data_IF_728275214353
#
_entry.id   IF_728275214353
#
_cell.length_a   1.000
_cell.length_b   1.000
_cell.length_c   1.000
_cell.angle_alpha   90.00
_cell.angle_beta   90.00
_cell.angle_gamma   90.00
#
_symmetry.space_group_name_H-M   'P 1'
#
loop_
_entity.id
_entity.type
_entity.pdbx_description
1 polymer ?
#
# COMPACT_ATOMS: atom_id res chain seq x y z
N UNK A 1 20.48 20.09 11.02
CA UNK A 1 19.15 19.59 11.21
C UNK A 1 19.32 17.81 11.00
N UNK A 2 19.43 17.62 12.26
CA UNK A 2 19.68 15.96 12.30
C UNK A 2 18.72 15.70 13.81
N UNK A 3 18.05 14.92 14.23
CA UNK A 3 17.29 14.87 15.22
C UNK A 3 18.00 14.35 16.24
N UNK A 4 18.54 14.81 17.18
CA UNK A 4 19.36 13.94 18.45
C UNK A 4 18.68 13.25 19.10
N UNK A 5 18.97 11.62 19.16
CA UNK A 5 18.63 10.71 20.05
C UNK A 5 19.43 10.72 21.50
N UNK A 6 20.23 10.74 21.45
CA UNK A 6 20.92 10.78 22.74
C UNK A 6 21.76 9.45 23.08
N UNK A 7 21.33 8.75 23.89
CA UNK A 7 21.90 7.27 23.98
C UNK A 7 20.57 6.28 23.65
N UNK A 8 19.69 7.06 22.88
CA UNK A 8 17.97 6.24 22.47
C UNK A 8 18.43 4.91 21.43
N UNK A 9 18.28 3.63 21.52
CA UNK A 9 18.85 3.17 20.57
C UNK A 9 17.16 2.90 20.15
N UNK A 10 16.87 3.56 18.56
CA UNK A 10 15.82 3.83 18.31
C UNK A 10 14.88 2.80 17.09
N UNK A 11 14.12 2.08 17.32
CA UNK A 11 13.42 1.09 15.95
C UNK A 11 13.21 1.89 15.11
N UNK A 12 12.18 2.75 14.98
CA UNK A 12 11.64 3.13 13.97
C UNK A 12 11.46 4.97 14.55
N UNK A 13 11.81 6.03 13.84
CA UNK A 13 11.16 7.16 13.93
C UNK A 13 10.36 7.85 13.31
N UNK A 14 9.21 8.01 13.32
CA UNK A 14 8.05 8.56 13.30
C UNK A 14 7.53 7.71 11.90
N UNK A 15 6.77 8.21 10.65
CA UNK A 15 6.10 7.84 9.63
C UNK A 15 7.39 7.74 8.87
N UNK A 16 7.59 5.86 8.26
CA UNK A 16 8.30 6.09 6.85
C UNK A 16 7.56 6.85 5.98
N UNK A 17 8.06 8.02 5.47
CA UNK A 17 7.49 8.13 4.53
C UNK A 17 7.57 7.01 3.15
N UNK A 18 8.87 6.90 2.82
CA UNK A 18 9.19 5.95 1.40
C UNK A 18 10.92 6.46 1.48
N UNK A 19 11.42 5.74 0.47
CA UNK A 19 12.78 5.56 -0.10
C UNK A 19 13.16 6.41 -1.31
N UNK A 20 13.75 7.30 -1.31
CA UNK A 20 14.33 7.76 -2.46
C UNK A 20 15.51 7.22 -3.06
N UNK A 21 14.95 6.71 -4.56
CA UNK A 21 15.76 5.33 -5.35
C UNK A 21 16.89 7.10 -6.65
N UNK A 22 17.66 6.65 -7.19
CA UNK A 22 18.04 7.22 -8.19
C UNK A 22 17.18 7.78 -9.22
N UNK A 23 16.58 9.43 -9.35
CA UNK A 23 15.93 10.09 -9.61
C UNK A 23 14.52 9.45 -9.24
N UNK A 24 14.15 8.83 -7.87
CA UNK A 24 12.70 9.11 -7.78
C UNK A 24 12.59 8.27 -6.65
N UNK A 25 11.50 8.85 -6.01
CA UNK A 25 10.50 8.46 -4.73
C UNK A 25 9.93 7.43 -5.12
N UNK A 26 9.96 5.95 -3.98
CA UNK A 26 9.06 5.20 -3.68
C UNK A 26 8.69 4.79 -2.78
N UNK A 27 6.87 5.31 -2.53
CA UNK A 27 6.44 5.73 -1.30
C UNK A 27 6.25 4.44 -0.16
N UNK A 28 6.58 4.69 0.79
CA UNK A 28 6.52 2.99 1.70
C UNK A 28 4.55 2.88 1.95
N UNK A 29 4.83 1.33 2.23
CA UNK A 29 3.41 0.76 2.50
C UNK A 29 3.43 1.85 3.73
N UNK A 30 3.97 1.39 4.55
CA UNK A 30 3.42 2.51 6.22
C UNK A 30 2.86 3.71 5.88
N UNK A 31 3.25 4.72 4.71
CA UNK A 31 2.45 6.02 4.29
C UNK A 31 1.32 5.62 3.38
N UNK A 32 0.99 4.21 2.69
CA UNK A 32 -0.26 3.83 2.50
C UNK A 32 -1.33 4.15 3.24
N UNK A 33 -0.89 3.21 4.60
CA UNK A 33 -1.69 3.27 5.29
C UNK A 33 -2.31 4.45 6.44
N UNK A 34 -1.36 5.25 6.23
CA UNK A 34 -1.70 6.17 7.04
C UNK A 34 -2.67 7.66 6.43
N UNK A 35 -2.61 7.14 5.35
CA UNK A 35 -3.35 8.39 4.11
C UNK A 35 -4.67 7.95 3.99
N UNK A 36 -5.37 9.01 3.70
CA UNK A 36 -7.08 9.01 2.96
C UNK A 36 -6.73 9.33 1.23
N UNK A 37 -7.55 8.85 0.64
CA UNK A 37 -7.86 9.03 -1.01
C UNK A 37 -7.12 10.40 -1.36
N UNK A 38 -7.93 11.55 -0.60
CA UNK A 38 -7.91 13.23 -0.94
C UNK A 38 -6.60 13.43 -0.69
N UNK A 39 -5.63 12.75 0.48
CA UNK A 39 -4.20 12.75 0.66
C UNK A 39 -3.38 12.37 -0.34
N UNK A 40 -3.80 11.95 -1.95
CA UNK A 40 -3.07 11.38 -2.87
C UNK A 40 -3.26 11.78 -4.01
N UNK A 41 -2.71 11.94 -4.80
CA UNK A 41 -2.77 12.46 -6.36
C UNK A 41 -3.53 11.77 -7.29
N UNK A 42 -3.30 10.59 -6.71
CA UNK A 42 -4.24 9.35 -7.56
C UNK A 42 -4.65 8.31 -6.52
N UNK A 43 -5.89 8.00 -6.52
CA UNK A 43 -6.43 7.13 -5.39
C UNK A 43 -7.63 6.24 -6.37
N UNK A 44 -7.45 4.58 -5.79
CA UNK A 44 -8.80 3.77 -5.86
C UNK A 44 -9.51 3.70 -4.58
N UNK A 45 -11.03 3.53 -4.67
CA UNK A 45 -11.34 3.14 -3.44
C UNK A 45 -12.59 1.94 -3.93
N UNK A 46 -12.27 0.99 -2.94
CA UNK A 46 -13.16 -0.19 -3.24
C UNK A 46 -13.63 -0.32 -2.02
N UNK A 47 -14.80 -1.35 -2.31
CA UNK A 47 -15.96 -1.36 -1.27
C UNK A 47 -14.97 -2.24 -0.40
N UNK A 48 -15.24 -2.60 0.57
CA UNK A 48 -14.79 -4.00 1.37
C UNK A 48 -15.17 -5.77 0.54
N UNK A 49 -16.29 -5.80 0.27
CA UNK A 49 -16.62 -7.09 -0.32
C UNK A 49 -16.02 -6.87 -1.89
N UNK A 50 -15.54 -5.73 -2.45
CA UNK A 50 -14.86 -6.02 -3.57
C UNK A 50 -14.31 -7.33 -4.40
N UNK A 51 -14.64 -7.82 -5.06
CA UNK A 51 -13.87 -8.96 -5.41
C UNK A 51 -12.28 -8.63 -6.14
N UNK A 52 -12.01 -7.63 -6.27
CA UNK A 52 -10.62 -7.26 -6.67
C UNK A 52 -9.66 -6.56 -4.97
N UNK A 53 -10.05 -7.08 -4.13
CA UNK A 53 -9.45 -6.88 -2.76
C UNK A 53 -8.41 -8.07 -3.16
N UNK A 54 -9.27 -9.23 -3.42
CA UNK A 54 -8.43 -10.77 -3.47
C UNK A 54 -7.53 -10.99 -4.17
N UNK A 55 -7.70 -10.36 -5.22
CA UNK A 55 -6.24 -10.14 -6.54
C UNK A 55 -5.49 -9.26 -5.61
N UNK A 56 -5.56 -7.85 -5.42
CA UNK A 56 -4.85 -7.08 -4.74
C UNK A 56 -3.50 -7.19 -3.42
N UNK A 57 -4.58 -8.15 -2.28
CA UNK A 57 -3.77 -8.53 -1.29
C UNK A 57 -2.91 -10.00 -1.76
N UNK A 58 -3.65 -10.75 -2.83
CA UNK A 58 -2.30 -11.68 -3.42
C UNK A 58 -0.97 -11.19 -3.88
N UNK A 59 -0.97 -10.34 -4.77
CA UNK A 59 -0.02 -9.35 -5.42
C UNK A 59 -0.13 -9.18 -6.96
N UNK A 60 -1.77 -9.78 -7.02
CA UNK A 60 -1.77 -9.53 -8.12
C UNK A 60 -1.71 -7.97 -9.02
N UNK A 61 -1.50 -8.28 -10.31
CA UNK A 61 -1.26 -6.43 -11.30
C UNK A 61 -2.55 -6.67 -12.14
N UNK A 62 -3.49 -5.65 -12.12
CA UNK A 62 -4.46 -5.31 -12.64
C UNK A 62 -4.41 -4.54 -14.11
N UNK A 63 -5.50 -4.91 -15.08
CA UNK A 63 -4.94 -3.64 -15.98
C UNK A 63 -5.95 -2.37 -15.71
N UNK A 64 -5.22 -1.45 -16.12
CA UNK A 64 -5.51 -0.05 -15.61
C UNK A 64 -5.65 1.05 -17.10
N UNK A 65 -6.37 1.80 -17.00
CA UNK A 65 -6.70 3.04 -17.70
C UNK A 65 -6.22 4.15 -17.19
N UNK A 66 -6.18 4.17 -16.01
CA UNK A 66 -5.62 5.71 -15.25
C UNK A 66 -4.34 6.54 -16.17
N UNK A 67 -3.80 7.42 -15.50
CA UNK A 67 -2.75 7.97 -15.28
C UNK A 67 -1.53 7.17 -14.80
N UNK A 68 -0.16 7.25 -15.62
CA UNK A 68 0.71 6.55 -14.72
C UNK A 68 1.25 7.27 -13.60
N UNK A 69 1.75 6.54 -12.77
CA UNK A 69 2.33 6.92 -11.61
C UNK A 69 1.93 6.30 -10.57
N UNK A 70 2.15 6.55 -9.03
CA UNK A 70 1.88 5.97 -7.89
C UNK A 70 0.17 6.25 -7.79
N UNK A 71 -0.45 5.11 -7.25
CA UNK A 71 -2.13 5.00 -7.44
C UNK A 71 -2.00 4.69 -5.65
N UNK A 72 -3.02 5.29 -5.11
CA UNK A 72 -3.23 5.22 -3.48
C UNK A 72 -4.01 3.97 -3.34
N UNK A 73 -4.09 2.42 -3.15
CA UNK A 73 -5.42 1.78 -2.55
C UNK A 73 -5.73 2.01 -1.95
N UNK A 74 -7.21 2.07 -1.45
CA UNK A 74 -8.18 2.27 -0.32
C UNK A 74 -8.99 1.36 -0.42
N UNK A 75 -9.92 1.11 0.65
CA UNK A 75 -10.66 0.56 1.17
C UNK A 75 -11.78 0.77 2.03
N UNK A 76 -13.26 1.11 1.61
CA UNK A 76 -13.67 1.52 2.33
C UNK A 76 -13.69 3.24 2.91
N UNK A 77 -12.23 3.78 2.20
CA UNK A 77 -11.82 5.32 3.05
C UNK A 77 -10.93 4.67 3.37
N UNK A 78 -10.20 3.97 3.35
CA UNK A 78 -9.01 3.07 4.51
C UNK A 78 -8.33 3.06 3.74
N UNK A 79 -6.71 3.53 4.03
CA UNK A 79 -5.30 2.83 2.73
C UNK A 79 -4.97 1.83 3.43
N UNK A 80 -4.83 1.37 1.61
CA UNK A 80 -4.70 0.04 1.88
C UNK A 80 -3.24 -0.87 1.36
N UNK A 81 -2.47 0.33 0.12
CA UNK A 81 -1.70 0.03 -0.06
C UNK A 81 -0.97 0.83 -1.40
N UNK A 82 -0.17 0.53 -2.06
CA UNK A 82 0.53 1.08 -3.34
C UNK A 82 -0.03 0.23 -4.55
N UNK A 83 -0.37 0.98 -6.02
CA UNK A 83 -0.05 0.37 -7.17
C UNK A 83 0.62 1.54 -7.36
N UNK A 84 1.20 0.86 -8.73
CA UNK A 84 2.02 1.75 -9.83
C UNK A 84 1.48 1.37 -10.88
N UNK A 85 0.63 2.92 -11.40
CA UNK A 85 0.13 2.48 -12.92
C UNK A 85 1.73 2.68 -14.58
N UNK A 86 1.52 1.85 -15.18
CA UNK A 86 2.61 2.12 -16.47
C UNK A 86 1.73 1.45 -17.31
N UNK A 87 2.25 1.82 -18.69
CA UNK A 87 2.42 0.89 -19.79
C UNK A 87 0.86 0.36 -19.47
N UNK A 88 -0.22 0.60 -19.40
CA UNK A 88 -1.85 -0.06 -19.59
C UNK A 88 -1.73 -0.83 -17.72
N UNK A 89 -1.18 -1.01 -17.19
CA UNK A 89 -1.07 -1.81 -16.03
C UNK A 89 -0.97 -1.24 -14.36
N UNK A 90 -1.99 -1.95 -13.66
CA UNK A 90 -1.65 -1.28 -12.02
C UNK A 90 -0.91 -2.25 -11.06
N UNK A 91 0.94 -1.90 -11.84
CA UNK A 91 1.77 -2.91 -10.97
C UNK A 91 1.79 -3.45 -9.39
N UNK A 92 0.99 -4.50 -8.31
CA UNK A 92 1.02 -4.19 -7.32
C UNK A 92 2.13 -4.41 -6.67
N UNK A 93 2.20 -3.00 -5.27
CA UNK A 93 3.36 -3.09 -4.75
C UNK A 93 3.07 -3.60 -3.33
N UNK A 94 1.84 -4.02 -3.49
CA UNK A 94 1.62 -4.37 -1.74
C UNK A 94 2.74 -5.49 -1.27
N UNK A 95 3.25 -5.34 0.30
CA UNK A 95 4.61 -6.24 0.52
C UNK A 95 4.38 -7.31 0.37
N UNK A 96 5.42 -8.52 -0.13
CA UNK A 96 5.28 -9.74 -0.22
C UNK A 96 4.94 -10.24 0.93
N UNK A 97 5.55 -10.04 1.93
CA UNK A 97 5.52 -10.49 3.22
C UNK A 97 3.90 -10.85 3.99
N UNK A 98 3.18 -9.79 3.16
CA UNK A 98 1.60 -9.36 3.87
C UNK A 98 0.70 -10.18 2.96
N UNK A 99 0.91 -10.79 1.65
CA UNK A 99 0.45 -11.11 0.38
C UNK A 99 -0.24 -12.43 1.09
N UNK A 100 -1.51 -12.46 1.03
CA UNK A 100 -2.37 -13.77 1.19
C UNK A 100 -2.06 -14.81 -0.17
N UNK A 101 -1.10 -16.27 0.85
CA UNK A 101 -1.83 -17.03 -0.32
C UNK A 101 -2.77 -17.53 -0.46
N UNK A 102 -2.99 -18.27 -1.86
CA UNK A 102 -4.55 -19.07 -2.22
C UNK A 102 -5.17 -20.11 -1.76
N UNK A 103 -3.93 -20.21 -0.20
CA UNK A 103 -4.29 -21.26 0.05
C UNK A 103 -4.61 -20.93 2.27
N UNK A 104 -4.29 -20.15 2.30
CA UNK A 104 -3.61 -19.50 3.97
C UNK A 104 -4.94 -19.04 4.21
N UNK A 105 -6.16 -19.76 5.06
CA UNK A 105 -7.34 -19.77 5.27
C UNK A 105 -6.63 -18.89 6.90
N UNK A 106 -7.03 -17.44 6.85
CA UNK A 106 -7.25 -17.14 8.27
C UNK A 106 -8.29 -18.00 9.54
N UNK A 107 -7.68 -18.22 10.20
CA UNK A 107 -8.19 -18.99 11.13
C UNK A 107 -9.94 -17.76 11.63
N UNK A 108 -10.75 -18.51 11.28
CA UNK A 108 -12.31 -17.37 10.91
C UNK A 108 -12.54 -17.64 12.70
N UNK A 109 -12.52 -16.40 12.87
CA UNK A 109 -13.07 -16.20 14.25
C UNK A 109 -14.07 -16.38 14.47
N UNK A 110 -14.49 -17.53 15.20
CA UNK A 110 -15.46 -18.15 15.22
C UNK A 110 -16.81 -17.09 16.27
N UNK A 111 -16.28 -16.58 16.56
CA UNK A 111 -17.17 -15.55 17.09
C UNK A 111 -17.30 -14.03 16.74
N UNK A 112 -18.37 -13.73 15.49
CA UNK A 112 -18.89 -12.31 15.61
C UNK A 112 -20.48 -12.98 14.54
#
# INVERSE_FOLDING_TARGET
GAIDFGRLRTVRYGLLLGEMRPGRFHPSHELALALRAEDATAAINWPADDPRLAAYLSGADEPFTGANGWVLITVDGFGLGWGKAAGGRLKNHYPHFLRRDKGRVLPGNPDI
#
